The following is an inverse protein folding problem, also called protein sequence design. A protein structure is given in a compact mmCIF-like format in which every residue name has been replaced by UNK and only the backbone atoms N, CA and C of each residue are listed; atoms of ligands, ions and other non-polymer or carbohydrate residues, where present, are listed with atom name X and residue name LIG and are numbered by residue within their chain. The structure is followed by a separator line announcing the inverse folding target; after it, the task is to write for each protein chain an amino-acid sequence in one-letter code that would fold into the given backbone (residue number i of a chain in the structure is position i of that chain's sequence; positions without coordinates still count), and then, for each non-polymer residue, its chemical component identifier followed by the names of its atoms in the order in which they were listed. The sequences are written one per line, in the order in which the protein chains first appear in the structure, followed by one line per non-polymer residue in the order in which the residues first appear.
data_IF_030551539600
#
_entry.id   IF_030551539600
#
_cell.length_a   1.000
_cell.length_b   1.000
_cell.length_c   1.000
_cell.angle_alpha   90.00
_cell.angle_beta   90.00
_cell.angle_gamma   90.00
#
_symmetry.space_group_name_H-M   'P 1'
#
loop_
_entity.id
_entity.type
_entity.pdbx_description
1 polymer ?
#
# COMPACT_ATOMS: atom_id res chain seq x y z
N UNK A 1 8.55 -1.26 -4.13
CA UNK A 1 7.24 -0.16 -4.15
C UNK A 1 6.20 -0.26 -5.09
N UNK A 2 6.28 -0.60 -6.23
CA UNK A 2 4.95 -1.53 -7.40
C UNK A 2 4.22 -2.08 -6.86
N UNK A 3 4.34 -3.23 -6.06
CA UNK A 3 3.65 -4.40 -4.99
C UNK A 3 2.80 -3.38 -4.07
N UNK A 4 3.49 -2.30 -3.42
CA UNK A 4 2.84 -1.87 -2.10
C UNK A 4 1.93 -0.85 -2.98
N UNK A 5 2.22 -0.08 -3.80
CA UNK A 5 1.28 0.60 -4.85
C UNK A 5 0.00 -0.55 -5.01
N UNK A 6 0.38 -1.18 -6.04
CA UNK A 6 -1.10 -1.75 -6.23
C UNK A 6 -1.71 -2.34 -5.31
N UNK A 7 -1.20 -3.01 -3.93
CA UNK A 7 -2.12 -3.07 -2.77
C UNK A 7 -2.96 -1.74 -2.63
N UNK A 8 -2.48 -0.88 -2.24
CA UNK A 8 -2.59 0.64 -1.17
C UNK A 8 -3.98 0.83 -2.53
N UNK A 9 -3.39 0.98 -3.82
CA UNK A 9 -4.74 0.98 -5.02
C UNK A 9 -5.78 0.31 -5.06
N UNK A 10 -5.95 -0.92 -4.56
CA UNK A 10 -6.78 -2.00 -4.51
C UNK A 10 -7.86 -1.31 -3.32
N UNK A 11 -6.55 -1.06 -2.34
CA UNK A 11 -7.38 -0.58 -0.67
C UNK A 11 -8.32 0.55 -1.02
N UNK A 12 -7.87 1.91 -2.20
CA UNK A 12 -8.44 2.61 -2.04
C UNK A 12 -9.89 2.89 -3.41
N UNK A 13 -10.04 1.35 -3.61
CA UNK A 13 -10.86 0.72 -4.87
C UNK A 13 -12.11 0.22 -3.72
N UNK A 14 -11.40 -0.13 -3.03
CA UNK A 14 -12.45 -1.10 -2.15
C UNK A 14 -13.48 0.04 -1.12
N UNK A 15 -12.45 1.25 -0.63
CA UNK A 15 -13.41 1.97 -0.16
C UNK A 15 -13.93 3.40 -0.65
N UNK A 16 -14.04 2.74 -1.93
CA UNK A 16 -15.00 3.95 -3.05
C UNK A 16 -14.22 5.73 -2.69
N UNK A 17 -12.68 5.62 -2.99
CA UNK A 17 -11.92 6.61 -3.17
C UNK A 17 -12.23 7.75 -3.97
N UNK A 18 -12.33 9.22 -3.50
CA UNK A 18 -12.87 10.22 -4.87
C UNK A 18 -11.94 9.95 -5.76
N UNK A 19 -13.12 10.69 -6.78
CA UNK A 19 -12.89 9.71 -8.59
C UNK A 19 -11.68 10.90 -8.60
N UNK A 20 -11.41 12.01 -7.90
CA UNK A 20 -10.33 12.61 -8.51
C UNK A 20 -9.00 12.22 -7.88
N UNK A 21 -8.89 11.33 -6.75
CA UNK A 21 -7.87 10.07 -6.71
C UNK A 21 -7.34 9.50 -7.46
N UNK A 22 -8.66 8.47 -7.85
CA UNK A 22 -8.76 7.61 -8.91
C UNK A 22 -8.44 7.75 -10.49
N UNK A 23 -8.63 9.10 -10.70
CA UNK A 23 -8.23 9.77 -12.39
C UNK A 23 -6.49 10.06 -11.74
N UNK A 24 -5.61 10.12 -10.98
CA UNK A 24 -4.67 10.78 -10.60
C UNK A 24 -3.85 9.19 -10.56
N UNK A 25 -4.32 8.38 -9.65
CA UNK A 25 -3.55 7.17 -9.40
C UNK A 25 -4.46 6.00 -10.34
N UNK A 26 -3.37 5.94 -11.50
CA UNK A 26 -4.04 4.86 -12.10
C UNK A 26 -3.27 3.58 -11.91
N UNK A 27 -3.78 2.39 -12.48
CA UNK A 27 -3.76 1.05 -12.71
C UNK A 27 -2.16 1.01 -13.34
N UNK A 28 -1.11 0.07 -12.61
CA UNK A 28 0.43 0.49 -12.81
C UNK A 28 0.60 -1.57 -13.41
N UNK A 29 0.75 -1.03 -15.00
CA UNK A 29 0.64 -2.71 -15.51
C UNK A 29 2.30 -2.69 -15.67
N UNK A 30 2.56 -4.57 -15.72
CA UNK A 30 3.76 -4.93 -15.84
C UNK A 30 4.73 -4.18 -17.25
N UNK A 31 4.06 -3.82 -17.91
CA UNK A 31 4.49 -3.19 -19.23
C UNK A 31 5.06 -1.53 -18.69
N UNK A 32 4.39 -1.04 -17.48
CA UNK A 32 4.91 0.46 -17.42
C UNK A 32 6.50 -0.22 -16.47
N UNK A 33 6.78 -1.03 -16.11
CA UNK A 33 7.57 -1.47 -15.25
C UNK A 33 9.36 -1.75 -16.06
N UNK A 34 8.56 -2.05 -17.49
CA UNK A 34 10.00 -2.42 -18.16
C UNK A 34 10.89 -1.04 -18.21
N UNK A 35 12.27 -1.13 -17.70
CA UNK A 35 12.68 0.06 -17.85
C UNK A 35 13.16 -0.25 -19.57
N UNK A 36 12.68 1.33 -19.93
CA UNK A 36 13.04 1.29 -21.34
C UNK A 36 14.48 1.53 -21.79
N UNK A 37 14.86 0.90 -22.83
CA UNK A 37 16.65 1.04 -22.64
C UNK A 37 17.35 2.89 -23.18
N UNK A 38 15.91 3.20 -23.33
CA UNK A 38 16.32 5.05 -23.40
C UNK A 38 17.05 6.08 -22.32
N UNK A 39 16.56 5.28 -21.36
CA UNK A 39 16.72 6.15 -20.16
C UNK A 39 18.07 6.05 -19.69
N UNK A 40 19.16 4.94 -20.27
CA UNK A 40 20.38 4.52 -19.97
C UNK A 40 21.46 6.15 -20.24
N UNK A 41 21.16 6.77 -21.52
CA UNK A 41 21.91 7.65 -22.16
C UNK A 41 22.17 8.99 -21.34
N UNK A 42 23.09 9.24 -20.48
CA UNK A 42 23.29 10.31 -20.03
C UNK A 42 23.17 11.92 -20.99
N UNK A 43 23.49 11.94 -22.03
CA UNK A 43 23.48 12.62 -23.21
C UNK A 43 22.45 13.24 -24.08
N UNK A 44 21.39 12.25 -23.92
CA UNK A 44 20.35 12.10 -24.32
C UNK A 44 19.25 13.62 -24.33
N UNK A 45 19.04 14.31 -25.28
CA UNK A 45 17.93 15.96 -25.12
C UNK A 45 16.85 15.94 -24.23
N UNK A 46 16.58 16.91 -23.32
CA UNK A 46 15.42 16.95 -22.43
C UNK A 46 14.17 16.77 -23.22
N UNK A 47 13.54 16.56 -24.41
CA UNK A 47 12.63 16.22 -24.85
C UNK A 47 11.90 15.12 -24.62
N UNK A 48 12.88 13.96 -24.26
CA UNK A 48 12.44 12.77 -24.35
C UNK A 48 11.22 12.50 -22.47
N UNK A 49 11.12 13.07 -22.28
CA UNK A 49 10.10 13.12 -21.18
C UNK A 49 9.08 12.57 -21.50
N UNK A 50 8.46 12.99 -22.91
CA UNK A 50 6.83 12.90 -23.57
C UNK A 50 6.46 11.81 -23.53
N UNK A 51 7.18 10.54 -23.68
CA UNK A 51 7.01 9.24 -23.33
C UNK A 51 6.80 8.42 -22.01
N UNK A 52 7.37 9.33 -21.04
CA UNK A 52 7.31 8.69 -19.77
C UNK A 52 5.99 8.27 -19.27
N UNK A 53 5.78 6.94 -18.73
CA UNK A 53 5.15 6.46 -18.16
C UNK A 53 4.00 7.27 -17.41
N UNK A 54 2.80 7.67 -16.75
CA UNK A 54 2.31 8.91 -15.97
C UNK A 54 2.50 8.73 -14.95
N UNK A 55 3.12 7.22 -14.12
CA UNK A 55 3.59 6.93 -12.80
C UNK A 55 5.38 8.29 -12.73
N UNK A 56 5.74 8.68 -14.32
CA UNK A 56 7.03 9.23 -13.95
C UNK A 56 6.61 10.93 -13.56
N UNK A 57 5.37 11.13 -13.56
CA UNK A 57 4.90 12.82 -13.63
C UNK A 57 4.45 12.69 -12.38
N UNK A 58 4.10 12.18 -11.43
CA UNK A 58 4.19 11.91 -9.83
C UNK A 58 5.05 13.16 -8.95
N UNK A 59 4.43 13.54 -8.60
CA UNK A 59 5.20 14.30 -7.58
C UNK A 59 5.06 13.45 -6.01
N UNK A 60 6.42 13.20 -5.78
CA UNK A 60 6.34 11.90 -5.22
C UNK A 60 6.31 12.38 -3.58
N UNK A 61 6.35 12.97 -3.40
CA UNK A 61 6.35 13.98 -1.47
C UNK A 61 5.02 14.35 -1.74
N UNK A 62 4.14 14.78 -3.01
CA UNK A 62 2.36 15.61 -2.44
C UNK A 62 1.84 14.38 -2.74
N UNK A 63 2.46 12.87 -3.54
CA UNK A 63 1.46 12.00 -4.57
C UNK A 63 1.61 10.60 -3.70
N UNK A 64 2.79 10.53 -2.77
CA UNK A 64 3.23 9.14 -1.91
C UNK A 64 2.29 9.30 -0.60
N UNK A 65 1.91 10.45 -0.45
CA UNK A 65 1.33 10.53 1.11
C UNK A 65 -0.07 9.68 1.23
N UNK A 66 -0.94 9.88 0.50
CA UNK A 66 -2.16 8.71 0.64
C UNK A 66 -2.01 7.50 0.72
N UNK A 67 -0.84 7.11 -0.24
CA UNK A 67 -0.26 5.27 -0.33
C UNK A 67 0.56 5.14 1.33
N UNK A 68 0.96 6.32 1.85
CA UNK A 68 1.59 5.77 2.89
C UNK A 68 0.54 5.90 3.90
N UNK A 69 -0.11 6.73 4.05
CA UNK A 69 -1.44 6.65 4.74
C UNK A 69 -2.03 5.36 4.87
N UNK A 70 -2.42 5.03 3.80
CA UNK A 70 -3.36 3.50 3.36
C UNK A 70 -2.12 2.50 4.36
N UNK A 71 -1.37 2.32 3.50
CA UNK A 71 0.11 1.41 4.35
C UNK A 71 0.04 1.78 5.75
N UNK A 72 0.15 2.47 5.72
CA UNK A 72 0.20 2.92 7.75
C UNK A 72 -1.15 2.08 8.27
N UNK A 73 -2.24 2.45 8.06
CA UNK A 73 -3.79 2.02 8.63
C UNK A 73 -3.69 0.64 8.57
N UNK A 74 -3.09 0.05 7.40
CA UNK A 74 -3.40 -1.46 7.41
C UNK A 74 -2.27 -2.23 8.38
N UNK A 75 -1.39 -1.24 8.53
CA UNK A 75 0.02 -1.83 9.84
C UNK A 75 -0.52 -1.39 10.63
N UNK A 76 -1.26 -0.75 11.45
CA UNK A 76 -1.66 -0.13 12.54
C UNK A 76 -2.77 -1.39 13.26
N UNK A 77 -3.78 -1.84 12.09
CA UNK A 77 -4.87 -2.53 12.00
C UNK A 77 -4.54 -3.97 12.11
N UNK A 78 -3.50 -4.78 11.68
CA UNK A 78 -2.69 -5.38 12.14
C UNK A 78 -1.90 -5.26 13.46
N UNK A 79 -1.42 -4.34 14.02
CA UNK A 79 -0.64 -4.90 15.00
C UNK A 79 -1.53 -4.51 16.69
N UNK A 80 -2.81 -3.82 15.91
CA UNK A 80 -3.99 -3.29 16.99
C UNK A 80 -4.72 -5.02 17.21
N UNK A 81 -5.30 -5.43 16.09
CA UNK A 81 -5.54 -6.99 16.16
C UNK A 81 -4.52 -8.29 16.95
N UNK A 82 -3.50 -7.83 16.32
CA UNK A 82 -2.30 -8.63 17.11
C UNK A 82 -2.73 -8.57 18.75
N UNK A 83 -2.69 -7.33 19.38
CA UNK A 83 -2.64 -6.88 20.67
C UNK A 83 -4.25 -7.36 21.59
N UNK A 84 -5.32 -7.41 20.46
CA UNK A 84 -6.61 -8.12 21.20
C UNK A 84 -6.38 -9.34 20.76
N UNK A 85 -6.13 -10.25 20.14
CA UNK A 85 -5.74 -12.01 20.24
C UNK A 85 -4.53 -12.43 21.14
N UNK A 86 -3.99 -11.42 21.64
CA UNK A 86 -3.60 -11.76 22.63
C UNK A 86 -3.91 -11.38 24.26
N UNK A 87 -4.38 -10.38 24.68
CA UNK A 87 -5.45 -10.28 25.24
C UNK A 87 -6.57 -11.81 25.10
N UNK A 88 -7.26 -11.81 23.74
CA UNK A 88 -7.92 -13.48 24.11
C UNK A 88 -7.65 -14.33 24.63
N UNK A 89 -6.25 -14.82 24.21
CA UNK A 89 -6.01 -15.94 24.17
C UNK A 89 -5.48 -16.24 25.77
N UNK A 90 -4.77 -15.34 26.63
CA UNK A 90 -4.62 -14.71 28.27
C UNK A 90 -5.91 -14.87 28.86
N UNK A 91 -7.47 -14.44 28.10
CA UNK A 91 -8.14 -14.58 28.79
C UNK A 91 -9.13 -16.40 28.36
N UNK A 92 -8.94 -17.04 27.74
CA UNK A 92 -9.00 -17.97 27.12
C UNK A 92 -8.32 -19.19 27.95
N UNK A 93 -6.88 -18.81 28.06
CA UNK A 93 -6.16 -19.80 28.95
C UNK A 93 -6.30 -19.73 30.40
N UNK A 94 -6.62 -18.80 31.19
CA UNK A 94 -7.41 -18.73 32.78
C UNK A 94 -8.50 -18.80 32.68
N UNK A 95 -9.69 -18.71 31.63
CA UNK A 95 -10.65 -19.81 31.51
C UNK A 95 -10.58 -20.86 31.54
N UNK A 96 -9.70 -21.70 30.60
CA UNK A 96 -9.36 -23.10 30.66
C UNK A 96 -9.31 -24.06 32.18
N UNK A 97 -8.45 -23.08 32.62
CA UNK A 97 -7.62 -23.30 34.13
C UNK A 97 -8.66 -23.33 35.19
N UNK A 98 -9.55 -21.89 34.96
CA UNK A 98 -10.77 -21.79 35.96
C UNK A 98 -11.43 -23.64 35.90
N UNK A 99 -12.07 -23.46 34.32
CA UNK A 99 -12.72 -24.69 34.26
C UNK A 99 -12.45 -26.17 34.69
N UNK A 100 -11.06 -26.05 34.34
CA UNK A 100 -10.37 -27.86 35.24
C UNK A 100 -10.67 -27.34 36.47
N UNK A 101 -10.16 -26.62 37.40
CA UNK A 101 -10.10 -26.12 38.79
C UNK A 101 -11.44 -26.05 39.22
N UNK A 102 -12.37 -25.85 38.97
CA UNK A 102 -13.82 -25.82 39.48
C UNK A 102 -14.70 -27.44 39.31
N UNK A 103 -13.50 -28.13 38.65
CA UNK A 103 -14.47 -29.71 38.54
C UNK A 103 -13.75 -30.67 39.16
#
# INVERSE_FOLDING_TARGET
HAQIYRKCLKAMVSLEADKVLMERYKLLLDQDLKATTTISNPNGSVHHMENLTWFWTMDIPRDAQEIYHVNWLHTKAVQDRWKEEVELIKSEVRWTINFFNSK
#
